data_IF_366455859058
#
_entry.id   IF_366455859058
#
_cell.length_a   1.000
_cell.length_b   1.000
_cell.length_c   1.000
_cell.angle_alpha   90.00
_cell.angle_beta   90.00
_cell.angle_gamma   90.00
#
_symmetry.space_group_name_H-M   'P 1'
#
loop_
_entity.id
_entity.type
_entity.pdbx_description
1 polymer ?
#
# COMPACT_ATOMS: atom_id res chain seq x y z
N UNK A 1 -0.83 23.90 8.76
CA UNK A 1 -1.22 24.47 8.86
C UNK A 1 -1.74 26.01 9.10
N UNK A 2 -0.95 27.01 8.47
CA UNK A 2 -1.57 27.92 7.97
C UNK A 2 -2.72 28.42 6.88
N UNK A 3 -2.78 27.45 6.27
CA UNK A 3 -3.76 27.13 5.28
C UNK A 3 -5.02 26.71 6.21
N UNK A 4 -5.24 25.88 7.24
CA UNK A 4 -6.25 25.81 7.86
C UNK A 4 -6.54 26.50 8.84
N UNK A 5 -5.64 27.83 9.35
CA UNK A 5 -6.31 28.79 10.00
C UNK A 5 -7.23 29.64 9.00
N UNK A 6 -6.54 30.11 7.48
CA UNK A 6 -7.25 30.84 6.59
C UNK A 6 -9.01 29.69 6.19
N UNK A 7 -8.73 28.40 6.41
CA UNK A 7 -10.14 27.51 6.08
C UNK A 7 -10.85 27.92 7.39
N UNK A 8 -11.00 28.20 8.45
CA UNK A 8 -11.40 28.40 9.59
C UNK A 8 -12.33 29.70 9.40
N UNK A 9 -11.44 30.59 8.81
CA UNK A 9 -12.45 32.19 8.68
C UNK A 9 -13.34 32.19 8.00
N UNK A 10 -12.86 31.19 6.88
CA UNK A 10 -14.30 30.98 5.99
C UNK A 10 -15.47 29.94 6.23
N UNK A 11 -16.39 30.29 7.25
CA UNK A 11 -17.37 29.30 7.89
C UNK A 11 -18.08 28.39 6.75
N UNK A 12 -18.35 28.82 5.68
CA UNK A 12 -19.32 27.93 4.65
C UNK A 12 -18.02 26.70 4.09
N UNK A 13 -16.66 26.75 3.45
CA UNK A 13 -15.76 26.11 3.14
C UNK A 13 -15.40 25.54 4.27
N UNK A 14 -15.24 26.11 5.24
CA UNK A 14 -14.98 25.47 6.74
C UNK A 14 -15.73 23.98 6.84
N UNK A 15 -17.31 24.00 6.82
CA UNK A 15 -18.51 23.48 7.17
C UNK A 15 -18.38 22.33 6.27
N UNK A 16 -18.02 22.61 4.89
CA UNK A 16 -18.30 21.62 3.80
C UNK A 16 -16.40 20.89 3.57
N UNK A 17 -15.94 21.48 4.19
CA UNK A 17 -14.60 20.56 4.69
C UNK A 17 -14.42 19.78 5.92
N UNK A 18 -15.43 20.24 6.74
CA UNK A 18 -15.69 19.41 7.73
C UNK A 18 -16.40 18.09 7.66
N UNK A 19 -17.38 18.26 6.47
CA UNK A 19 -17.90 17.30 6.71
C UNK A 19 -17.57 16.41 5.77
N UNK A 20 -15.96 16.13 5.11
CA UNK A 20 -16.08 15.29 3.67
C UNK A 20 -16.01 13.72 3.82
N UNK A 21 -16.48 12.91 4.76
CA UNK A 21 -16.75 11.55 5.00
C UNK A 21 -18.32 11.39 4.62
N UNK A 22 -18.89 12.11 5.07
CA UNK A 22 -20.52 12.63 4.76
C UNK A 22 -20.70 12.77 3.39
N UNK A 23 -20.24 14.15 2.56
CA UNK A 23 -20.79 13.78 1.32
C UNK A 23 -19.72 12.50 0.47
N UNK A 24 -18.97 12.17 1.00
CA UNK A 24 -18.32 10.54 0.08
C UNK A 24 -19.57 9.97 0.46
N UNK A 25 -19.62 9.68 1.30
CA UNK A 25 -20.85 8.09 1.91
C UNK A 25 -22.12 8.59 1.69
N UNK A 26 -22.66 9.61 1.04
CA UNK A 26 -23.92 10.16 0.33
C UNK A 26 -23.30 9.65 -1.07
N UNK A 27 -22.09 10.77 -1.59
CA UNK A 27 -22.66 9.96 -3.04
C UNK A 27 -22.29 8.64 -3.32
N UNK A 28 -21.87 7.99 -2.80
CA UNK A 28 -21.79 6.54 -2.92
C UNK A 28 -22.86 6.30 -2.50
N UNK A 29 -23.43 6.24 -1.75
CA UNK A 29 -24.96 5.07 -1.55
C UNK A 29 -26.04 5.24 -2.38
N UNK A 30 -26.29 7.11 -2.68
CA UNK A 30 -26.71 7.35 -4.20
C UNK A 30 -26.29 6.53 -5.42
N UNK A 31 -24.88 6.61 -5.64
CA UNK A 31 -24.42 5.30 -6.72
C UNK A 31 -25.18 4.22 -6.61
N UNK A 32 -25.02 3.31 -5.14
CA UNK A 32 -25.68 1.79 -5.12
C UNK A 32 -27.15 2.02 -5.62
N UNK A 33 -27.41 3.32 -4.98
CA UNK A 33 -29.41 3.02 -5.09
C UNK A 33 -29.52 3.29 -6.28
N UNK A 34 -29.28 4.76 -6.85
CA UNK A 34 -29.50 4.34 -8.71
C UNK A 34 -28.80 3.19 -9.83
N UNK A 35 -27.82 2.52 -9.31
CA UNK A 35 -27.93 1.11 -10.25
C UNK A 35 -28.53 -0.16 -9.63
N UNK A 36 -29.19 0.27 -8.29
CA UNK A 36 -30.11 -0.87 -7.77
C UNK A 36 -31.78 -0.53 -9.38
N UNK A 37 -31.96 0.55 -9.06
CA UNK A 37 -32.87 0.70 -9.35
C UNK A 37 -32.89 1.04 -10.91
N UNK A 38 -32.02 0.90 -11.37
CA UNK A 38 -31.60 0.64 -12.75
C UNK A 38 -31.98 -0.88 -13.31
N UNK A 39 -30.94 -1.91 -12.28
CA UNK A 39 -31.33 -2.94 -12.36
C UNK A 39 -32.53 -3.97 -12.05
N UNK A 40 -33.14 -3.26 -11.48
CA UNK A 40 -34.42 -3.41 -11.04
C UNK A 40 -35.74 -3.16 -11.87
N UNK A 41 -35.80 -2.03 -12.99
CA UNK A 41 -36.60 -1.67 -13.42
C UNK A 41 -36.54 -0.97 -15.21
N UNK A 42 -34.81 -2.10 -15.33
CA UNK A 42 -34.90 -1.49 -16.88
C UNK A 42 -34.95 -2.45 -17.48
N UNK A 43 -35.72 -2.72 -18.91
CA UNK A 43 -35.85 -1.14 -19.94
C UNK A 43 -36.98 -0.69 -19.28
N UNK A 44 -36.79 1.09 -19.18
CA UNK A 44 -37.52 2.01 -18.84
C UNK A 44 -38.99 2.25 -19.53
N UNK A 45 -38.85 1.11 -20.33
CA UNK A 45 -40.08 1.76 -21.02
C UNK A 45 -41.72 1.32 -20.33
N UNK A 46 -41.89 0.39 -19.00
CA UNK A 46 -42.63 -0.07 -18.68
C UNK A 46 -43.60 0.23 -17.63
N UNK A 47 -43.23 1.63 -17.22
CA UNK A 47 -43.51 2.07 -16.01
C UNK A 47 -44.41 3.40 -16.61
N UNK A 48 -44.77 3.50 -17.80
CA UNK A 48 -45.59 4.53 -18.36
C UNK A 48 -46.92 4.43 -17.86
N UNK A 49 -46.97 5.31 -16.89
CA UNK A 49 -48.74 6.31 -16.62
C UNK A 49 -49.57 5.46 -16.65
N UNK A 50 -49.64 4.82 -16.15
CA UNK A 50 -50.79 3.95 -15.69
C UNK A 50 -51.42 4.56 -13.91
N UNK A 51 -52.67 5.27 -14.01
CA UNK A 51 -53.02 5.56 -12.52
C UNK A 51 -52.62 4.67 -11.75
N UNK A 52 -51.63 5.07 -10.59
CA UNK A 52 -51.86 4.12 -9.68
C UNK A 52 -52.90 3.80 -8.53
N UNK A 53 -53.00 2.41 -9.21
CA UNK A 53 -54.50 2.24 -7.91
C UNK A 53 -54.60 2.73 -7.04
N UNK A 54 -55.88 3.35 -6.25
CA UNK A 54 -55.93 4.34 -5.70
C UNK A 54 -55.48 3.78 -4.37
N UNK A 55 -55.83 2.42 -3.83
CA UNK A 55 -55.51 1.95 -2.82
C UNK A 55 -54.02 1.67 -2.61
N UNK A 56 -53.50 1.46 -3.45
CA UNK A 56 -51.33 1.69 -3.57
C UNK A 56 -50.90 2.68 -3.16
N UNK A 57 -51.78 3.84 -3.57
CA UNK A 57 -51.27 5.09 -3.87
C UNK A 57 -51.49 6.08 -2.35
N UNK A 58 -53.08 5.46 -1.77
CA UNK A 58 -53.32 5.50 -0.47
C UNK A 58 -52.02 5.25 0.58
N UNK A 59 -51.82 3.49 0.21
CA UNK A 59 -51.07 2.55 0.65
C UNK A 59 -49.41 3.35 1.13
N UNK A 60 -49.15 3.26 0.00
CA UNK A 60 -47.80 4.12 -0.16
C UNK A 60 -47.37 5.70 0.68
N UNK A 61 -48.91 6.93 0.47
CA UNK A 61 -49.05 7.96 1.54
C UNK A 61 -49.07 7.42 2.75
N UNK A 62 -49.46 6.36 3.27
CA UNK A 62 -49.89 5.97 4.67
C UNK A 62 -48.37 5.48 5.03
N UNK A 63 -47.53 5.30 4.44
CA UNK A 63 -46.36 4.55 4.65
C UNK A 63 -45.07 5.56 4.88
N UNK A 64 -45.12 6.68 3.87
CA UNK A 64 -44.37 8.02 4.06
C UNK A 64 -44.98 8.71 5.70
N UNK A 65 -46.04 8.62 5.86
CA UNK A 65 -46.71 9.41 6.70
C UNK A 65 -46.18 8.81 8.33
N UNK A 66 -46.05 7.56 8.39
CA UNK A 66 -45.92 6.75 9.32
C UNK A 66 -44.73 6.72 9.87
N UNK A 67 -43.58 6.84 8.60
CA UNK A 67 -42.40 6.60 8.68
C UNK A 67 -41.36 8.13 9.26
N UNK A 68 -42.50 9.05 8.74
CA UNK A 68 -42.07 10.29 8.91
C UNK A 68 -42.30 10.62 10.15
N UNK A 69 -43.41 10.20 11.09
CA UNK A 69 -44.03 10.41 12.25
C UNK A 69 -42.78 9.23 13.20
N UNK A 70 -42.40 8.35 12.89
CA UNK A 70 -41.55 7.49 13.32
C UNK A 70 -40.09 8.47 13.82
N UNK A 71 -39.23 9.01 12.70
CA UNK A 71 -37.94 9.49 12.51
C UNK A 71 -37.98 11.15 13.21
N UNK A 72 -39.55 11.62 13.71
CA UNK A 72 -39.64 12.87 13.94
C UNK A 72 -39.82 12.35 15.85
N UNK A 73 -40.47 11.05 16.33
CA UNK A 73 -40.12 10.78 17.45
C UNK A 73 -39.05 10.44 17.68
N UNK A 74 -38.77 9.25 16.99
CA UNK A 74 -37.31 8.82 17.07
C UNK A 74 -36.34 9.08 16.13
N UNK A 75 -35.45 9.52 16.16
CA UNK A 75 -33.99 10.12 15.02
C UNK A 75 -33.38 8.73 14.97
N UNK A 76 -33.61 7.84 14.44
CA UNK A 76 -32.33 6.38 14.50
C UNK A 76 -32.59 6.41 13.15
N UNK A 77 -31.10 6.01 12.97
CA UNK A 77 -30.28 5.72 11.32
C UNK A 77 -31.27 4.75 10.55
N UNK A 78 -32.00 4.01 10.90
CA UNK A 78 -33.04 3.56 10.44
C UNK A 78 -34.10 3.55 10.30
N UNK A 79 -34.63 4.76 10.67
CA UNK A 79 -35.80 5.34 10.13
C UNK A 79 -35.76 6.65 9.27
N UNK A 80 -34.29 7.02 9.25
CA UNK A 80 -33.96 7.97 8.20
C UNK A 80 -33.73 7.15 6.80
N UNK A 81 -33.54 6.13 6.84
CA UNK A 81 -32.99 5.18 5.33
C UNK A 81 -34.92 4.67 5.18
N UNK A 82 -35.43 4.44 5.82
CA UNK A 82 -36.79 3.80 5.87
C UNK A 82 -37.48 4.75 5.06
N UNK A 83 -37.62 5.92 5.45
CA UNK A 83 -38.47 6.99 5.07
C UNK A 83 -37.41 7.48 3.64
N UNK A 84 -36.34 7.86 3.39
CA UNK A 84 -35.74 8.12 2.01
C UNK A 84 -35.87 6.45 0.91
N UNK A 85 -35.81 5.42 1.46
CA UNK A 85 -36.60 4.59 0.68
C UNK A 85 -37.94 4.59 0.13
N UNK A 86 -38.79 5.01 1.02
CA UNK A 86 -40.28 5.07 0.84
C UNK A 86 -40.59 6.29 -0.34
N UNK A 87 -40.44 7.03 0.24
CA UNK A 87 -39.87 8.78 -0.66
C UNK A 87 -39.87 8.53 -2.23
N UNK A 88 -38.67 7.43 -2.18
CA UNK A 88 -37.80 7.27 -3.50
C UNK A 88 -39.32 6.46 -4.04
N UNK A 89 -39.24 5.02 -3.69
CA UNK A 89 -40.57 4.24 -4.30
C UNK A 89 -42.04 4.69 -4.55
N UNK A 90 -42.18 5.95 -3.50
CA UNK A 90 -43.21 6.74 -4.07
C UNK A 90 -43.01 7.60 -5.18
N UNK A 91 -42.08 8.30 -5.10
CA UNK A 91 -41.68 9.07 -6.45
C UNK A 91 -41.70 8.28 -7.94
N UNK A 92 -40.71 7.24 -7.45
CA UNK A 92 -40.72 6.39 -8.86
C UNK A 92 -42.67 5.55 -9.32
N UNK A 93 -43.02 5.44 -8.39
CA UNK A 93 -44.62 5.35 -8.77
C UNK A 93 -45.73 6.39 -9.29
N UNK A 94 -45.41 7.63 -8.62
CA UNK A 94 -46.25 8.84 -9.00
C UNK A 94 -45.51 9.56 -10.73
N UNK A 95 -44.02 9.98 -10.39
CA UNK A 95 -43.65 10.39 -11.54
C UNK A 95 -42.99 9.78 -12.54
N UNK A 96 -42.68 8.81 -12.52
CA UNK A 96 -41.99 7.66 -13.32
C UNK A 96 -40.55 7.37 -13.18
N UNK A 97 -40.36 6.36 -13.10
CA UNK A 97 -38.60 6.03 -12.67
C UNK A 97 -37.34 6.61 -13.78
N UNK A 98 -37.74 7.34 -14.95
CA UNK A 98 -36.53 8.37 -15.82
C UNK A 98 -36.67 9.46 -15.17
N UNK A 99 -37.51 10.03 -14.80
CA UNK A 99 -37.47 11.77 -13.95
C UNK A 99 -36.80 11.73 -12.92
N UNK A 100 -37.08 10.06 -11.71
CA UNK A 100 -36.62 9.97 -10.64
C UNK A 100 -35.32 9.76 -10.94
N UNK A 101 -34.72 9.00 -11.49
CA UNK A 101 -33.13 8.83 -11.63
C UNK A 101 -32.40 10.31 -12.38
N UNK A 102 -32.95 10.76 -12.84
CA UNK A 102 -32.33 12.13 -13.40
C UNK A 102 -32.33 13.22 -11.88
N UNK A 103 -33.44 13.65 -11.00
CA UNK A 103 -33.50 14.11 -9.96
C UNK A 103 -31.94 13.44 -9.23
N UNK A 104 -32.19 11.91 -8.68
CA UNK A 104 -31.17 11.57 -8.27
C UNK A 104 -30.09 11.77 -8.68
N UNK A 105 -29.79 12.01 -10.08
CA UNK A 105 -28.20 11.64 -10.64
C UNK A 105 -27.75 13.49 -10.42
N UNK A 106 -29.21 14.64 -10.54
CA UNK A 106 -28.72 15.53 -10.65
C UNK A 106 -28.11 16.01 -9.07
N UNK A 107 -28.99 15.58 -7.63
CA UNK A 107 -28.96 15.59 -6.60
C UNK A 107 -27.29 14.87 -6.48
N UNK A 108 -26.84 13.54 -6.72
CA UNK A 108 -25.51 13.01 -7.22
C UNK A 108 -24.56 14.45 -7.48
N UNK A 109 -24.53 14.85 -8.76
CA UNK A 109 -23.40 15.57 -9.10
C UNK A 109 -23.63 17.09 -8.30
N UNK A 110 -24.41 17.57 -7.99
CA UNK A 110 -24.13 18.68 -6.75
C UNK A 110 -23.25 18.23 -5.40
N UNK A 111 -23.90 17.14 -5.03
CA UNK A 111 -23.47 16.61 -3.88
C UNK A 111 -21.74 16.17 -4.17
N UNK A 112 -21.49 15.72 -5.13
CA UNK A 112 -20.08 15.57 -5.94
C UNK A 112 -19.30 16.98 -5.98
N UNK A 113 -19.86 17.80 -6.50
CA UNK A 113 -19.22 19.20 -6.86
C UNK A 113 -19.10 19.72 -5.43
N UNK A 114 -19.78 19.57 -4.17
CA UNK A 114 -19.62 20.24 -2.87
C UNK A 114 -18.58 18.71 -2.18
N UNK A 115 -18.39 17.84 -2.26
CA UNK A 115 -17.40 17.14 -2.19
C UNK A 115 -16.06 17.04 -2.60
N UNK A 116 -15.87 17.84 -3.98
CA UNK A 116 -14.58 18.40 -4.66
C UNK A 116 -13.83 19.21 -3.68
N UNK A 117 -15.01 20.76 -3.78
CA UNK A 117 -14.39 21.43 -2.92
C UNK A 117 -14.33 21.20 -1.30
N UNK A 118 -14.86 20.37 -1.04
CA UNK A 118 -14.56 19.76 0.60
C UNK A 118 -13.12 19.42 0.36
N UNK A 119 -12.71 18.55 -0.23
CA UNK A 119 -11.08 18.05 -0.73
C UNK A 119 -10.42 18.82 -1.12
N UNK A 120 -10.53 19.76 -1.63
CA UNK A 120 -9.94 20.60 -2.25
C UNK A 120 -9.71 21.59 -0.94
N UNK A 121 -10.39 22.05 -0.38
CA UNK A 121 -10.81 23.00 0.98
C UNK A 121 -10.08 22.39 2.32
N UNK A 122 -9.77 20.64 2.12
CA UNK A 122 -9.11 20.34 3.54
C UNK A 122 -7.34 20.14 3.45
N UNK A 123 -7.36 19.57 1.54
CA UNK A 123 -6.09 19.29 1.30
C UNK A 123 -5.15 20.61 0.76
N UNK A 124 -5.65 21.80 0.76
CA UNK A 124 -5.29 23.22 1.06
C UNK A 124 -4.48 23.06 -0.47
N UNK A 125 -4.51 22.39 -1.72
CA UNK A 125 -4.42 22.04 -2.78
C UNK A 125 -4.31 23.54 -4.10
N UNK A 126 -5.22 24.73 -3.26
CA UNK A 126 -5.52 25.83 -4.03
C UNK A 126 -4.11 26.57 -3.76
N UNK A 127 -3.37 26.38 -2.50
CA UNK A 127 -2.27 27.02 -2.07
C UNK A 127 -0.87 26.82 -3.00
N UNK A 128 -0.66 25.54 -3.53
CA UNK A 128 0.30 24.86 -4.20
C UNK A 128 -0.14 25.38 -5.73
N UNK A 129 -0.99 25.66 -6.11
CA UNK A 129 -1.17 26.78 -7.71
C UNK A 129 -1.44 25.23 -8.72
N UNK A 130 -2.41 25.94 -10.03
CA UNK A 130 -3.35 24.55 -10.44
C UNK A 130 -2.16 23.76 -11.10
N UNK A 131 -1.21 23.85 -12.03
CA UNK A 131 -0.52 22.59 -12.48
C UNK A 131 -0.50 21.81 -11.24
N UNK A 132 0.52 22.23 -10.32
CA UNK A 132 -0.10 20.67 -9.03
C UNK A 132 -1.04 20.41 -9.17
N UNK A 133 -1.76 20.35 -8.42
CA UNK A 133 -3.51 20.20 -8.43
C UNK A 133 -3.88 19.02 -9.85
N UNK A 134 -3.26 19.19 -11.22
CA UNK A 134 -3.84 18.34 -12.29
C UNK A 134 -3.17 17.53 -12.12
N UNK A 135 -2.18 17.47 -11.64
CA UNK A 135 -0.91 16.11 -11.61
C UNK A 135 -1.32 15.84 -10.27
N UNK A 136 -1.99 15.52 -9.29
CA UNK A 136 -2.30 14.80 -8.53
C UNK A 136 -3.53 14.00 -8.89
N UNK A 137 -3.20 12.45 -8.75
CA UNK A 137 -4.30 11.46 -9.14
C UNK A 137 -4.93 11.51 -8.17
N UNK A 138 -4.99 11.69 -7.09
CA UNK A 138 -6.31 11.78 -6.04
C UNK A 138 -7.55 12.54 -6.68
N UNK A 139 -7.14 14.01 -6.97
CA UNK A 139 -8.02 15.02 -7.83
C UNK A 139 -8.61 14.29 -8.89
N UNK A 140 -7.79 13.73 -9.82
CA UNK A 140 -8.20 13.76 -10.89
C UNK A 140 -9.01 12.52 -11.33
N UNK A 141 -8.93 11.30 -10.34
CA UNK A 141 -10.03 10.55 -9.65
C UNK A 141 -11.49 11.32 -9.34
N UNK A 142 -11.46 12.29 -8.79
CA UNK A 142 -12.55 12.26 -8.31
C UNK A 142 -13.21 13.65 -9.30
N UNK A 143 -12.18 14.09 -9.98
CA UNK A 143 -12.97 14.89 -11.51
C UNK A 143 -13.16 13.69 -12.48
N UNK A 144 -12.84 12.62 -12.70
CA UNK A 144 -13.46 11.29 -13.55
C UNK A 144 -14.83 10.79 -13.02
N UNK A 145 -14.64 10.75 -11.93
CA UNK A 145 -15.88 10.41 -10.92
C UNK A 145 -17.26 11.36 -11.34
N UNK A 146 -16.62 12.68 -10.96
CA UNK A 146 -17.87 13.99 -11.52
C UNK A 146 -18.62 14.00 -13.09
N UNK A 147 -17.18 13.65 -14.11
CA UNK A 147 -17.74 13.38 -15.69
C UNK A 147 -18.45 12.52 -15.86
N UNK A 148 -18.43 10.87 -15.12
CA UNK A 148 -18.98 10.17 -15.28
C UNK A 148 -20.32 9.91 -14.98
N UNK A 149 -20.36 10.82 -13.28
CA UNK A 149 -21.82 10.82 -12.82
C UNK A 149 -22.72 12.04 -13.97
N UNK A 150 -21.76 13.52 -14.44
CA UNK A 150 -22.42 13.82 -15.67
C UNK A 150 -23.31 13.42 -16.57
N UNK A 151 -22.44 12.30 -17.39
CA UNK A 151 -22.33 11.37 -18.17
C UNK A 151 -23.94 10.63 -18.39
N UNK A 152 -24.00 9.86 -16.82
CA UNK A 152 -24.82 9.35 -16.41
C UNK A 152 -26.37 10.28 -16.45
N UNK A 153 -26.24 11.39 -16.90
CA UNK A 153 -27.70 11.92 -16.21
C UNK A 153 -27.69 12.62 -17.95
N UNK A 154 -27.03 13.00 -18.40
CA UNK A 154 -26.80 13.95 -19.50
C UNK A 154 -26.93 12.85 -20.76
N UNK A 155 -26.02 11.70 -20.63
CA UNK A 155 -25.65 10.55 -21.95
C UNK A 155 -26.95 9.66 -21.84
N UNK A 156 -26.82 8.57 -20.85
CA UNK A 156 -27.20 7.40 -20.90
C UNK A 156 -26.57 7.07 -19.06
N UNK A 157 -28.20 6.43 -18.96
CA UNK A 157 -28.33 5.76 -17.29
C UNK A 157 -27.34 4.03 -16.43
N UNK A 158 -26.96 3.75 -17.90
CA UNK A 158 -25.57 3.02 -17.78
C UNK A 158 -23.96 3.63 -17.26
N UNK A 159 -23.94 4.40 -17.52
CA UNK A 159 -22.27 5.29 -17.11
C UNK A 159 -22.81 5.37 -15.20
N UNK A 160 -23.53 5.09 -14.76
CA UNK A 160 -23.53 4.71 -13.15
C UNK A 160 -23.21 3.53 -12.64
N UNK A 161 -23.02 2.50 -13.51
CA UNK A 161 -22.45 1.46 -13.31
C UNK A 161 -20.97 1.80 -12.93
N UNK A 162 -20.16 2.07 -13.87
CA UNK A 162 -19.00 2.95 -13.82
C UNK A 162 -18.93 3.46 -12.28
N UNK A 163 -19.83 4.07 -11.36
CA UNK A 163 -19.57 4.73 -9.98
C UNK A 163 -19.33 3.75 -9.32
N UNK A 164 -19.98 2.63 -9.55
CA UNK A 164 -19.27 1.38 -8.60
C UNK A 164 -18.30 0.77 -7.92
N UNK A 165 -17.32 1.07 -9.10
CA UNK A 165 -16.09 1.35 -8.96
C UNK A 165 -15.38 2.01 -7.96
N UNK A 166 -16.53 2.83 -7.29
CA UNK A 166 -15.60 3.70 -6.10
C UNK A 166 -15.49 2.78 -4.99
N UNK A 167 -16.39 1.38 -4.58
CA UNK A 167 -16.39 0.50 -3.50
C UNK A 167 -15.03 -0.24 -3.84
N UNK A 168 -14.02 0.04 -4.95
CA UNK A 168 -12.89 -0.55 -4.59
C UNK A 168 -11.61 0.42 -3.89
N UNK A 169 -11.72 2.09 -4.54
CA UNK A 169 -10.92 2.97 -3.74
C UNK A 169 -11.73 2.99 -2.00
N UNK A 170 -12.65 2.63 -1.75
CA UNK A 170 -12.88 3.41 -0.44
C UNK A 170 -12.85 2.06 0.65
N UNK A 171 -12.42 0.85 0.32
CA UNK A 171 -12.47 -0.29 0.87
C UNK A 171 -10.52 -0.50 0.88
N UNK A 172 -10.02 -0.41 1.93
CA UNK A 172 -8.46 -0.91 1.94
C UNK A 172 -8.25 -2.26 1.63
N UNK A 173 -9.13 -3.27 1.98
CA UNK A 173 -9.50 -4.44 1.84
C UNK A 173 -9.50 -4.59 0.24
N UNK A 174 -10.28 -4.58 -0.52
CA UNK A 174 -10.19 -4.63 -2.18
C UNK A 174 -9.10 -3.95 -2.95
N UNK A 175 -8.97 -2.84 -2.18
CA UNK A 175 -7.32 -2.03 -2.89
C UNK A 175 -6.15 -3.16 -2.84
N UNK A 176 -6.06 -4.05 -1.49
CA UNK A 176 -5.20 -4.73 -1.31
C UNK A 176 -4.99 -6.18 -2.06
N UNK A 177 -6.52 -6.42 -2.32
CA UNK A 177 -6.86 -7.28 -3.47
C UNK A 177 -6.29 -7.07 -4.85
N UNK A 178 -6.64 -6.13 -5.34
CA UNK A 178 -6.06 -5.16 -6.62
C UNK A 178 -4.49 -5.23 -6.43
N UNK A 179 -3.60 -4.97 -5.63
CA UNK A 179 -2.87 -4.11 -5.46
C UNK A 179 -1.74 -5.91 -5.37
N UNK A 180 -2.26 -6.63 -5.10
CA UNK A 180 -1.68 -8.60 -5.37
C UNK A 180 -1.62 -8.91 -7.18
N UNK A 181 -2.09 -8.64 -7.94
CA UNK A 181 -2.24 -8.46 -9.03
C UNK A 181 -1.52 -7.39 -9.95
N UNK A 182 -1.51 -6.45 -9.27
CA UNK A 182 -0.89 -4.78 -9.96
C UNK A 182 0.77 -5.13 -9.63
N UNK A 183 1.22 -5.60 -8.60
CA UNK A 183 2.64 -5.13 -8.05
C UNK A 183 3.41 -5.96 -8.61
N UNK A 184 2.86 -7.54 -8.97
CA UNK A 184 3.96 -8.07 -10.21
C UNK A 184 3.16 -8.54 -11.58
N UNK A 185 2.54 -7.51 -12.11
CA UNK A 185 1.63 -7.31 -13.12
C UNK A 185 2.51 -7.51 -14.21
N UNK A 186 3.90 -7.55 -14.09
CA UNK A 186 4.91 -7.68 -15.24
C UNK A 186 5.16 -9.05 -15.22
N UNK A 187 5.32 -9.55 -14.65
CA UNK A 187 5.53 -11.71 -14.40
C UNK A 187 4.15 -12.20 -14.91
N UNK A 188 3.23 -11.81 -14.53
CA UNK A 188 1.34 -12.43 -14.53
C UNK A 188 1.62 -11.82 -16.76
N UNK A 189 1.93 -10.94 -16.69
CA UNK A 189 1.64 -10.75 -18.44
C UNK A 189 2.78 -10.93 -19.09
N UNK A 190 3.48 -11.77 -18.50
CA UNK A 190 5.02 -12.66 -19.41
C UNK A 190 4.53 -13.89 -19.52
N UNK A 191 3.99 -14.24 -18.26
CA UNK A 191 3.06 -15.59 -18.12
C UNK A 191 2.14 -15.70 -19.52
N UNK A 192 0.89 -14.70 -19.19
CA UNK A 192 0.10 -14.55 -20.42
C UNK A 192 0.63 -14.62 -21.75
N UNK A 193 1.80 -14.15 -21.90
CA UNK A 193 2.31 -14.29 -23.64
C UNK A 193 3.10 -15.27 -23.75
N UNK A 194 3.48 -16.08 -22.89
CA UNK A 194 4.20 -17.42 -22.98
C UNK A 194 2.43 -18.27 -23.16
N UNK A 195 1.21 -17.97 -22.48
CA UNK A 195 0.29 -18.74 -22.86
C UNK A 195 -0.16 -18.64 -24.08
N UNK A 196 0.13 -17.49 -24.56
CA UNK A 196 -0.36 -17.26 -26.13
C UNK A 196 0.23 -17.62 -27.25
N UNK A 197 1.53 -17.73 -26.94
CA UNK A 197 2.79 -17.99 -27.48
C UNK A 197 2.56 -20.04 -27.82
N UNK A 198 2.28 -20.31 -26.34
CA UNK A 198 1.82 -22.23 -26.06
C UNK A 198 0.68 -22.51 -27.32
N UNK A 199 -0.51 -22.02 -27.09
CA UNK A 199 -1.50 -21.85 -27.85
C UNK A 199 -1.40 -21.83 -28.80
N UNK A 200 -0.64 -20.94 -29.99
CA UNK A 200 -0.44 -20.74 -30.94
C UNK A 200 0.48 -21.64 -31.57
N UNK A 201 1.73 -22.49 -31.28
CA UNK A 201 2.36 -23.45 -31.61
C UNK A 201 1.02 -24.34 -31.49
N UNK A 202 0.37 -24.55 -30.62
CA UNK A 202 -0.61 -26.08 -30.38
C UNK A 202 -1.69 -25.68 -31.31
N UNK A 203 -2.08 -24.65 -32.10
CA UNK A 203 -3.21 -24.18 -33.18
C UNK A 203 -2.53 -24.36 -34.41
N UNK A 204 -1.17 -24.21 -34.48
CA UNK A 204 -0.35 -24.27 -35.74
C UNK A 204 -0.56 -26.47 -35.65
N UNK A 205 -0.09 -26.82 -34.79
CA UNK A 205 -0.14 -28.48 -34.94
C UNK A 205 -1.53 -28.89 -35.37
N UNK A 206 -2.65 -28.34 -34.87
CA UNK A 206 -4.37 -28.69 -34.87
C UNK A 206 -4.10 -27.89 -36.43
N UNK A 207 -4.13 -27.24 -37.09
CA UNK A 207 -4.30 -26.69 -38.24
C UNK A 207 -3.96 -27.57 -39.16
N UNK A 208 -2.49 -28.10 -39.07
CA UNK A 208 -1.95 -28.54 -39.86
C UNK A 208 -2.56 -30.56 -39.73
N UNK A 209 -2.78 -31.14 -38.34
CA UNK A 209 -3.09 -32.73 -38.35
C UNK A 209 -4.84 -33.19 -37.95
N UNK A 210 -5.15 -32.03 -37.66
CA UNK A 210 -6.51 -32.02 -37.06
C UNK A 210 -7.54 -30.86 -37.44
N UNK A 211 -7.35 -30.45 -38.62
CA UNK A 211 -7.92 -29.00 -38.74
C UNK A 211 -9.81 -30.03 -39.00
N UNK A 212 -9.89 -30.47 -39.36
CA UNK A 212 -11.13 -31.48 -40.05
C UNK A 212 -11.97 -31.95 -38.79
N UNK A 213 -11.56 -32.22 -37.55
CA UNK A 213 -11.74 -32.35 -35.89
C UNK A 213 -12.08 -30.55 -34.99
N UNK A 214 -12.22 -30.05 -35.73
CA UNK A 214 -12.46 -28.71 -35.34
C UNK A 214 -14.02 -28.50 -35.49
N UNK A 215 -15.21 -28.63 -35.39
CA UNK A 215 -16.37 -29.01 -35.50
C UNK A 215 -16.98 -28.67 -34.35
N UNK A 216 -17.79 -27.27 -34.26
CA UNK A 216 -18.44 -27.20 -33.11
C UNK A 216 -19.81 -27.05 -33.50
N UNK A 217 -20.86 -26.74 -32.55
CA UNK A 217 -22.67 -26.79 -32.51
C UNK A 217 -22.51 -25.38 -32.29
N UNK A 218 -23.03 -24.62 -33.96
CA UNK A 218 -23.93 -23.21 -33.80
C UNK A 218 -24.89 -22.98 -34.14
N UNK A 219 -25.63 -21.95 -33.10
CA UNK A 219 -27.24 -21.94 -33.18
C UNK A 219 -26.86 -20.19 -34.66
N UNK A 220 -27.69 -21.03 -36.01
CA UNK A 220 -27.80 -20.06 -36.57
C UNK A 220 -28.70 -19.12 -36.04
N UNK A 221 -28.57 -17.22 -36.56
CA UNK A 221 -29.65 -16.17 -36.42
C UNK A 221 -30.16 -16.26 -37.45
N UNK A 222 -31.53 -16.51 -38.30
CA UNK A 222 -32.30 -16.57 -38.84
C UNK A 222 -31.91 -15.21 -40.03
N UNK A 223 -31.62 -15.18 -41.07
CA UNK A 223 -31.40 -13.51 -42.13
C UNK A 223 -32.99 -13.44 -42.03
N UNK A 224 -33.65 -11.90 -41.44
CA UNK A 224 -34.62 -11.71 -41.86
C UNK A 224 -35.13 -11.55 -43.25
N UNK A 225 -34.88 -12.62 -44.55
CA UNK A 225 -35.32 -12.53 -45.33
C UNK A 225 -35.27 -13.53 -46.47
N UNK A 226 -35.28 -14.74 -45.14
CA UNK A 226 -35.69 -15.85 -45.59
C UNK A 226 -37.61 -16.37 -45.34
N UNK A 227 -38.13 -16.82 -46.69
CA UNK A 227 -39.64 -17.35 -46.42
C UNK A 227 -40.07 -18.27 -45.19
N UNK A 228 -41.14 -17.90 -45.00
CA UNK A 228 -41.84 -18.73 -44.07
C UNK A 228 -41.58 -20.31 -44.81
N UNK A 229 -41.51 -21.03 -45.59
CA UNK A 229 -41.01 -21.79 -45.73
C UNK A 229 -39.72 -22.97 -45.17
N UNK A 230 -38.83 -22.05 -44.66
CA UNK A 230 -37.14 -22.10 -43.81
C UNK A 230 -37.55 -22.04 -42.64
N UNK A 231 -38.51 -21.70 -42.33
CA UNK A 231 -38.75 -21.46 -40.49
C UNK A 231 -39.18 -23.02 -40.63
N UNK A 232 -39.57 -23.69 -40.96
CA UNK A 232 -40.18 -25.40 -40.92
C UNK A 232 -39.12 -26.37 -40.66
N UNK A 233 -38.60 -26.04 -41.38
CA UNK A 233 -37.14 -26.90 -41.49
C UNK A 233 -36.58 -26.61 -39.75
N UNK A 234 -36.30 -25.27 -39.65
CA UNK A 234 -35.44 -24.80 -38.31
C UNK A 234 -36.21 -25.34 -37.25
N UNK A 235 -37.15 -25.58 -36.89
CA UNK A 235 -37.59 -26.26 -35.69
C UNK A 235 -37.66 -27.28 -35.02
N UNK A 236 -36.98 -28.50 -36.37
CA UNK A 236 -36.91 -30.31 -35.83
C UNK A 236 -36.02 -29.96 -36.51
N UNK A 237 -34.36 -30.20 -36.89
CA UNK A 237 -33.26 -30.64 -37.25
C UNK A 237 -32.28 -29.94 -36.52
N UNK A 238 -31.15 -31.28 -36.14
CA UNK A 238 -30.29 -30.97 -35.37
C UNK A 238 -29.29 -30.18 -35.19
N UNK A 239 -28.37 -29.82 -34.34
CA UNK A 239 -27.51 -28.77 -34.36
C UNK A 239 -26.85 -28.53 -35.17
N UNK A 240 -26.63 -27.85 -36.32
CA UNK A 240 -25.89 -26.93 -37.58
C UNK A 240 -24.56 -27.23 -36.86
N UNK A 241 -23.68 -27.87 -37.37
CA UNK A 241 -21.63 -28.10 -37.12
C UNK A 241 -21.57 -27.59 -38.37
N UNK A 242 -20.66 -26.04 -37.58
CA UNK A 242 -19.57 -26.05 -38.08
C UNK A 242 -18.02 -25.96 -37.99
N UNK A 243 -17.32 -25.39 -39.28
CA UNK A 243 -15.72 -25.79 -38.96
C UNK A 243 -14.73 -24.95 -38.56
N UNK A 244 -14.27 -24.70 -37.49
CA UNK A 244 -13.99 -23.14 -37.29
C UNK A 244 -12.11 -23.03 -37.17
N UNK A 245 -11.64 -23.83 -37.74
CA UNK A 245 -10.26 -24.29 -38.16
C UNK A 245 -9.78 -23.83 -39.55
N UNK A 246 -10.54 -23.46 -40.06
CA UNK A 246 -10.44 -23.03 -42.00
C UNK A 246 -9.50 -22.03 -42.05
N UNK A 247 -8.76 -21.10 -41.24
CA UNK A 247 -7.62 -20.20 -41.35
C UNK A 247 -6.94 -20.54 -40.11
N UNK A 248 -5.61 -20.53 -40.07
CA UNK A 248 -5.14 -20.47 -38.86
C UNK A 248 -5.27 -19.35 -37.92
N UNK A 249 -5.70 -18.48 -38.42
CA UNK A 249 -6.32 -17.11 -37.14
C UNK A 249 -7.57 -17.51 -36.73
N UNK A 250 -8.67 -18.27 -37.02
CA UNK A 250 -9.75 -18.49 -36.60
C UNK A 250 -9.33 -19.89 -35.86
N UNK A 251 -8.60 -20.74 -36.19
CA UNK A 251 -7.66 -21.95 -35.22
C UNK A 251 -7.10 -21.29 -33.93
N UNK A 252 -6.40 -20.31 -34.00
CA UNK A 252 -6.35 -19.79 -32.76
C UNK A 252 -7.34 -19.06 -31.73
N UNK A 253 -7.94 -18.36 -32.42
CA UNK A 253 -9.26 -17.92 -31.49
C UNK A 253 -10.13 -18.97 -31.07
N UNK A 254 -10.31 -20.42 -31.65
CA UNK A 254 -11.34 -20.96 -31.37
C UNK A 254 -10.54 -22.09 -30.39
N UNK A 255 -8.97 -22.00 -29.96
CA UNK A 255 -8.06 -22.65 -29.01
C UNK A 255 -8.35 -21.90 -27.89
N UNK A 256 -7.68 -20.31 -28.56
CA UNK A 256 -8.10 -19.32 -27.09
C UNK A 256 -8.97 -19.05 -26.42
N UNK A 257 -10.46 -19.16 -27.27
CA UNK A 257 -11.70 -19.04 -26.51
C UNK A 257 -12.02 -20.30 -25.79
N UNK A 258 -12.54 -21.70 -26.32
CA UNK A 258 -12.83 -22.50 -26.01
C UNK A 258 -11.95 -23.32 -25.46
N UNK A 259 -10.30 -23.87 -26.05
CA UNK A 259 -9.45 -24.52 -25.39
C UNK A 259 -8.98 -24.07 -24.03
N UNK A 260 -8.90 -22.58 -23.32
CA UNK A 260 -8.58 -22.29 -22.17
C UNK A 260 -9.50 -22.60 -21.09
N UNK A 261 -11.05 -22.08 -21.76
CA UNK A 261 -12.10 -22.21 -20.86
C UNK A 261 -13.00 -23.06 -20.78
N UNK A 262 -12.98 -24.30 -21.45
CA UNK A 262 -13.41 -25.81 -21.79
C UNK A 262 -12.31 -26.54 -19.97
N UNK A 263 -12.99 -26.77 -19.44
CA UNK A 263 -12.29 -27.52 -18.24
C UNK A 263 -11.05 -28.72 -18.71
N UNK A 264 -11.40 -29.22 -19.24
CA UNK A 264 -10.76 -30.58 -19.79
C UNK A 264 -9.65 -30.18 -21.25
N UNK A 265 -9.94 -28.73 -21.20
CA UNK A 265 -8.52 -27.86 -22.06
C UNK A 265 -9.18 -28.27 -23.70
N UNK A 266 -8.83 -28.07 -24.79
CA UNK A 266 -8.69 -28.24 -26.63
C UNK A 266 -9.60 -29.32 -26.67
N UNK A 267 -9.01 -30.67 -25.76
CA UNK A 267 -9.91 -32.00 -26.40
C UNK A 267 -11.32 -32.04 -26.04
N UNK A 268 -11.66 -31.22 -24.97
CA UNK A 268 -13.49 -31.07 -25.04
C UNK A 268 -14.08 -30.54 -26.39
N UNK A 269 -13.25 -29.40 -27.57
CA UNK A 269 -13.74 -29.15 -27.83
C UNK A 269 -14.13 -29.68 -29.20
N UNK A 270 -12.83 -30.34 -29.81
CA UNK A 270 -12.79 -31.07 -30.83
C UNK A 270 -13.51 -32.25 -30.53
N UNK A 271 -13.80 -33.06 -31.90
CA UNK A 271 -14.82 -34.24 -31.84
C UNK A 271 -13.78 -35.28 -31.09
N UNK A 272 -14.58 -36.16 -30.95
CA UNK A 272 -14.50 -37.37 -30.22
C UNK A 272 -13.56 -38.58 -31.32
N UNK A 273 -12.87 -38.83 -31.10
CA UNK A 273 -11.87 -39.68 -32.27
C UNK A 273 -12.29 -41.20 -32.26
N UNK A 274 -12.76 -42.03 -33.55
CA UNK A 274 -13.28 -43.67 -33.08
C UNK A 274 -11.72 -44.13 -33.14
N UNK A 275 -11.66 -45.25 -32.20
CA UNK A 275 -10.30 -46.25 -31.68
C UNK A 275 -9.81 -47.09 -33.26
N UNK A 276 -10.43 -46.57 -34.44
CA UNK A 276 -10.07 -47.29 -35.35
C UNK A 276 -8.92 -46.20 -36.31
N UNK A 277 -9.20 -45.12 -36.22
CA UNK A 277 -8.70 -43.55 -36.63
C UNK A 277 -7.16 -44.11 -36.92
N UNK A 278 -6.17 -43.48 -37.84
CA UNK A 278 -4.94 -43.61 -37.38
C UNK A 278 -3.85 -42.75 -36.76
N UNK A 279 -4.80 -42.09 -36.53
CA UNK A 279 -4.22 -40.56 -36.00
C UNK A 279 -5.01 -41.04 -33.99
N UNK A 280 -5.67 -41.60 -33.89
CA UNK A 280 -5.81 -41.91 -32.55
C UNK A 280 -5.13 -41.69 -31.58
N UNK A 281 -3.94 -42.32 -31.58
CA UNK A 281 -2.83 -41.88 -30.68
C UNK A 281 -2.05 -40.84 -30.91
N UNK A 282 -2.08 -39.83 -31.27
CA UNK A 282 -1.40 -39.36 -31.91
C UNK A 282 -2.13 -37.66 -31.34
N UNK A 283 -3.92 -37.90 -31.46
CA UNK A 283 -4.61 -36.97 -31.15
C UNK A 283 -4.59 -36.69 -29.50
N UNK A 284 -4.82 -37.83 -28.59
CA UNK A 284 -4.87 -38.46 -27.37
C UNK A 284 -3.28 -37.63 -26.96
N UNK A 285 -2.70 -38.09 -27.76
CA UNK A 285 -0.94 -37.01 -26.77
C UNK A 285 -1.14 -35.49 -26.80
N UNK A 286 -1.53 -35.23 -28.34
CA UNK A 286 -2.02 -33.83 -28.39
C UNK A 286 -2.67 -33.07 -27.21
N UNK A 287 -3.79 -33.68 -27.06
CA UNK A 287 -5.12 -33.01 -25.87
C UNK A 287 -4.08 -33.39 -24.31
N UNK A 288 -3.68 -34.45 -23.93
CA UNK A 288 -2.95 -34.80 -23.23
C UNK A 288 -2.16 -34.01 -22.63
N UNK A 289 -1.03 -33.48 -23.33
CA UNK A 289 0.03 -32.21 -23.74
C UNK A 289 -0.63 -30.96 -23.54
N UNK A 290 -1.29 -30.56 -24.07
CA UNK A 290 -2.19 -29.17 -24.37
C UNK A 290 -2.47 -28.90 -23.00
N UNK A 291 -3.61 -30.50 -22.24
CA UNK A 291 -3.88 -30.18 -20.76
C UNK A 291 -3.09 -29.61 -19.98
N UNK A 292 -1.58 -30.54 -20.14
CA UNK A 292 -0.83 -30.55 -18.80
C UNK A 292 -0.29 -29.40 -19.18
N UNK A 293 0.59 -28.66 -20.37
CA UNK A 293 1.33 -27.63 -20.14
C UNK A 293 0.37 -26.39 -20.45
N UNK A 294 -0.74 -26.32 -21.06
CA UNK A 294 -1.14 -24.58 -21.32
C UNK A 294 -2.44 -24.74 -19.84
N UNK A 295 -3.27 -25.62 -19.16
CA UNK A 295 -4.24 -25.66 -18.08
C UNK A 295 -2.95 -25.72 -17.04
N UNK A 296 -2.80 -27.04 -17.13
CA UNK A 296 -2.15 -27.03 -15.45
C UNK A 296 -1.28 -26.27 -15.15
N UNK A 297 -0.01 -26.37 -15.94
CA UNK A 297 1.39 -25.76 -15.87
C UNK A 297 0.85 -24.02 -15.76
N UNK A 298 0.64 -23.16 -17.02
CA UNK A 298 0.70 -22.02 -17.40
C UNK A 298 -0.78 -21.31 -16.48
N UNK A 299 -1.37 -21.86 -16.87
CA UNK A 299 -3.06 -20.79 -15.89
C UNK A 299 -2.34 -21.01 -14.64
N UNK A 300 -2.09 -22.28 -13.67
CA UNK A 300 -1.66 -22.42 -12.21
C UNK A 300 -0.18 -21.34 -11.87
N UNK A 301 0.59 -21.68 -12.90
CA UNK A 301 1.81 -20.57 -12.35
C UNK A 301 1.25 -19.09 -12.15
N UNK A 302 0.09 -18.75 -13.26
CA UNK A 302 -0.36 -17.35 -13.16
C UNK A 302 -1.33 -17.37 -11.38
N UNK A 303 -2.19 -18.25 -11.36
CA UNK A 303 -2.29 -18.38 -9.83
C UNK A 303 -1.10 -18.08 -9.02
N UNK A 304 0.09 -18.73 -8.92
CA UNK A 304 1.12 -19.17 -7.89
C UNK A 304 1.41 -17.69 -8.08
N UNK A 305 1.56 -17.18 -8.82
CA UNK A 305 2.13 -16.06 -8.86
C UNK A 305 1.43 -14.84 -7.66
N UNK A 306 0.27 -14.64 -8.45
CA UNK A 306 -0.58 -13.98 -7.69
C UNK A 306 -0.67 -14.54 -6.19
N UNK A 307 -0.62 -15.78 -5.27
CA UNK A 307 -0.88 -15.80 -4.20
C UNK A 307 0.59 -15.93 -3.33
N UNK A 308 1.52 -15.83 -4.33
CA UNK A 308 2.85 -15.20 -3.45
C UNK A 308 2.59 -13.88 -3.36
N UNK A 309 2.42 -12.80 -4.58
CA UNK A 309 2.02 -11.66 -3.70
C UNK A 309 1.34 -11.31 -3.15
N UNK A 310 0.01 -12.08 -3.17
CA UNK A 310 -0.35 -12.09 -1.61
C UNK A 310 -0.04 -12.19 0.02
N UNK A 311 1.25 -13.31 -0.80
CA UNK A 311 1.97 -13.36 0.97
C UNK A 311 2.68 -12.34 1.15
N UNK A 312 3.30 -11.69 -0.08
CA UNK A 312 4.37 -10.61 0.03
C UNK A 312 3.34 -9.47 0.76
N UNK A 313 2.30 -9.32 0.04
CA UNK A 313 1.67 -8.25 0.87
C UNK A 313 1.38 -8.21 2.54
N UNK A 314 0.98 -9.46 2.68
CA UNK A 314 0.67 -9.58 4.07
C UNK A 314 1.96 -9.39 5.00
N UNK A 315 2.89 -10.15 4.54
CA UNK A 315 4.40 -10.03 4.76
C UNK A 315 4.56 -8.89 5.40
N UNK A 316 5.04 -7.98 4.49
CA UNK A 316 5.17 -6.16 4.71
C UNK A 316 4.21 -5.55 5.48
N UNK A 317 3.62 -5.60 5.50
CA UNK A 317 1.96 -5.18 6.28
C UNK A 317 2.30 -5.50 7.77
N UNK A 318 2.28 -6.46 7.93
CA UNK A 318 2.80 -7.48 9.54
C UNK A 318 4.16 -6.54 9.94
N UNK A 319 4.92 -6.29 9.10
CA UNK A 319 6.51 -6.07 9.30
C UNK A 319 6.34 -4.55 9.79
N UNK A 320 5.77 -3.82 9.33
CA UNK A 320 5.49 -2.44 9.09
C UNK A 320 4.51 -1.96 10.49
N UNK A 321 3.70 -2.86 11.05
CA UNK A 321 2.76 -2.26 12.17
C UNK A 321 4.00 -2.69 12.51
N UNK A 322 4.93 -4.34 13.15
CA UNK A 322 5.84 -4.71 14.12
C UNK A 322 6.64 -3.17 14.58
N UNK A 323 7.05 -3.02 12.88
CA UNK A 323 8.13 -1.97 13.38
C UNK A 323 7.77 -0.58 14.13
N UNK A 324 6.21 0.17 13.46
CA UNK A 324 5.42 0.97 14.37
C UNK A 324 5.15 1.18 15.68
N UNK A 325 5.39 -0.35 16.11
CA UNK A 325 5.16 -0.48 17.48
C UNK A 325 6.05 -0.75 18.48
N UNK A 326 6.96 -1.23 17.87
CA UNK A 326 7.97 -1.51 18.88
C UNK A 326 9.52 -1.03 18.52
N UNK A 327 9.46 -0.20 17.39
CA UNK A 327 10.33 0.88 17.20
C UNK A 327 10.17 2.09 17.51
N UNK A 328 10.99 3.12 18.33
CA UNK A 328 10.59 4.88 18.39
C UNK A 328 11.00 5.65 16.87
N UNK A 329 10.06 6.00 16.33
CA UNK A 329 10.01 6.89 15.41
C UNK A 329 11.22 7.97 15.12
N UNK A 330 11.70 8.37 15.93
CA UNK A 330 13.06 9.92 16.17
C UNK A 330 14.39 9.02 16.49
N UNK A 331 14.75 8.15 17.39
CA UNK A 331 15.53 7.36 17.75
C UNK A 331 15.99 5.95 16.80
N UNK A 332 14.96 5.65 16.31
CA UNK A 332 14.98 4.25 15.62
C UNK A 332 15.36 3.19 16.59
N UNK A 333 15.34 3.39 18.27
CA UNK A 333 15.64 2.52 19.26
C UNK A 333 14.04 1.11 19.35
N UNK A 334 14.73 0.19 19.44
CA UNK A 334 13.84 -0.84 19.55
C UNK A 334 13.08 -1.21 21.32
N UNK A 335 12.16 -1.25 21.28
CA UNK A 335 11.00 -1.40 22.27
C UNK A 335 12.05 -2.37 23.76
N UNK A 336 12.51 -3.04 23.18
CA UNK A 336 13.52 -4.33 24.10
C UNK A 336 14.35 -3.34 24.65
N UNK A 337 15.01 -2.29 24.20
CA UNK A 337 16.00 -1.41 25.20
C UNK A 337 15.58 -0.74 26.32
N UNK A 338 14.73 -0.84 26.30
CA UNK A 338 13.67 -0.23 27.71
C UNK A 338 13.20 -0.90 29.01
N UNK A 339 13.69 -2.36 28.53
CA UNK A 339 13.01 -2.96 29.21
C UNK A 339 14.23 -3.34 30.71
N UNK A 340 13.20 -3.15 32.13
CA UNK A 340 14.11 -3.15 32.96
C UNK A 340 14.82 -1.53 32.93
N UNK A 341 14.42 -0.69 32.62
CA UNK A 341 14.81 0.87 32.84
C UNK A 341 13.83 1.62 33.54
N UNK A 342 14.25 2.73 34.15
CA UNK A 342 13.60 3.67 34.41
C UNK A 342 12.44 3.92 33.62
N UNK A 343 12.70 4.39 32.40
CA UNK A 343 11.73 4.94 31.50
C UNK A 343 11.18 3.69 30.84
N UNK A 344 9.69 3.90 30.53
CA UNK A 344 9.46 2.78 29.86
C UNK A 344 9.47 3.35 28.58
N UNK A 345 9.01 2.45 27.24
CA UNK A 345 8.97 3.19 25.85
C UNK A 345 7.83 3.66 25.33
N UNK A 346 6.51 3.56 26.17
CA UNK A 346 5.47 4.24 26.26
C UNK A 346 6.13 5.88 26.61
N UNK A 347 6.29 6.34 27.41
CA UNK A 347 6.69 7.19 28.37
C UNK A 347 8.04 8.24 27.18
N UNK A 348 8.80 7.20 26.89
CA UNK A 348 9.87 7.34 25.77
C UNK A 348 9.35 8.13 24.63
N UNK A 349 7.81 7.47 23.98
CA UNK A 349 7.53 8.29 22.74
C UNK A 349 6.81 9.27 22.99
N UNK A 350 6.31 9.48 23.99
CA UNK A 350 5.13 10.26 24.58
C UNK A 350 5.75 11.46 24.92
N UNK A 351 6.82 11.56 25.66
CA UNK A 351 7.53 12.38 26.23
C UNK A 351 8.77 13.13 26.14
N UNK A 352 9.58 11.62 25.78
CA UNK A 352 11.20 12.54 25.20
C UNK A 352 11.20 12.54 23.90
N UNK A 353 10.43 11.83 23.09
CA UNK A 353 10.63 11.28 21.15
C UNK A 353 9.06 11.72 20.56
N UNK A 354 8.58 12.28 21.08
CA UNK A 354 7.41 12.67 20.45
C UNK A 354 7.48 13.47 19.01
N UNK A 355 7.19 12.90 18.36
CA UNK A 355 7.05 13.17 16.79
C UNK A 355 6.64 14.49 16.10
N UNK A 356 5.77 15.00 17.28
CA UNK A 356 4.90 16.46 17.07
C UNK A 356 5.76 17.41 17.51
N UNK A 357 6.15 17.32 19.02
CA UNK A 357 7.07 18.23 19.01
C UNK A 357 8.36 18.83 18.66
N UNK A 358 8.98 17.63 17.78
CA UNK A 358 10.18 18.12 17.11
C UNK A 358 8.85 18.86 15.88
N UNK A 359 8.32 19.10 15.33
CA UNK A 359 7.17 19.28 14.07
C UNK A 359 7.25 20.46 14.40
N UNK A 360 6.62 20.79 15.79
CA UNK A 360 6.54 22.40 16.31
C UNK A 360 8.14 23.11 16.64
N UNK A 361 8.81 22.67 16.92
CA UNK A 361 10.02 22.83 17.15
C UNK A 361 10.93 23.82 15.68
N UNK A 362 10.47 22.86 14.77
CA UNK A 362 10.62 23.65 13.43
C UNK A 362 10.31 24.48 12.96
N UNK A 363 8.52 24.53 13.00
CA UNK A 363 7.60 25.42 12.99
C UNK A 363 8.51 26.83 13.80
N UNK A 364 8.51 26.46 14.96
CA UNK A 364 8.84 27.76 16.29
C UNK A 364 10.35 28.41 15.24
N UNK A 365 10.92 27.62 14.93
CA UNK A 365 12.62 28.09 14.42
C UNK A 365 12.08 28.90 13.25
N UNK A 366 11.68 28.78 12.31
CA UNK A 366 11.02 29.13 11.20
C UNK A 366 10.30 30.34 11.19
N UNK A 367 9.38 30.38 12.17
CA UNK A 367 8.57 31.61 12.39
C UNK A 367 9.28 32.86 13.71
N UNK A 368 10.14 32.12 14.50
CA UNK A 368 10.72 33.23 14.84
C UNK A 368 11.90 34.12 14.48
N UNK A 369 12.29 35.48 15.45
CA UNK A 369 12.80 36.44 14.45
C UNK A 369 14.51 35.87 14.89
N UNK A 370 15.33 36.10 14.26
CA UNK A 370 16.99 35.37 13.94
C UNK A 370 17.27 35.95 15.06
N UNK A 371 17.30 36.89 15.61
CA UNK A 371 18.12 38.25 16.45
C UNK A 371 17.30 37.30 18.20
N UNK A 372 16.28 36.73 18.03
CA UNK A 372 16.16 35.81 19.80
C UNK A 372 16.39 34.50 19.54
N UNK A 373 16.84 33.88 18.76
CA UNK A 373 17.58 32.72 18.76
C UNK A 373 17.98 31.97 20.01
N UNK A 374 18.09 30.69 20.89
CA UNK A 374 18.49 30.67 21.62
C UNK A 374 19.88 30.14 20.45
N UNK A 375 20.93 29.74 21.63
CA UNK A 375 22.23 28.74 20.92
C UNK A 375 21.81 27.92 20.28
N UNK A 376 20.84 26.99 21.08
CA UNK A 376 20.29 25.53 20.32
C UNK A 376 19.59 25.74 19.28
N UNK A 377 18.94 26.50 18.92
CA UNK A 377 17.83 27.39 17.88
C UNK A 377 18.81 27.32 17.01
N UNK A 378 20.00 28.34 17.24
CA UNK A 378 20.65 28.87 15.85
C UNK A 378 21.35 27.78 15.68
N UNK A 379 21.83 26.82 16.61
CA UNK A 379 22.57 26.07 15.79
C UNK A 379 21.88 24.80 14.98
N UNK A 380 20.05 24.64 15.32
CA UNK A 380 19.41 23.88 14.29
C UNK A 380 18.65 24.60 13.13
N UNK A 381 18.77 26.25 13.05
CA UNK A 381 18.32 26.54 12.11
C UNK A 381 19.42 27.16 10.86
N UNK A 382 20.50 26.57 11.37
CA UNK A 382 21.80 26.24 10.68
C UNK A 382 22.15 24.89 9.38
N UNK A 383 21.76 24.44 10.50
CA UNK A 383 21.78 22.53 10.13
C UNK A 383 20.29 22.44 9.52
N UNK A 384 18.80 22.94 9.65
CA UNK A 384 18.20 23.20 8.84
C UNK A 384 18.61 23.82 7.05
N UNK A 385 19.08 25.37 7.43
CA UNK A 385 19.67 25.56 6.15
C UNK A 385 20.77 25.18 5.42
N UNK A 386 21.61 24.16 5.87
CA UNK A 386 22.71 23.62 5.02
C UNK A 386 21.69 21.71 4.84
N UNK A 387 20.31 21.68 4.97
CA UNK A 387 19.80 20.38 4.60
C UNK A 387 20.45 18.88 5.68
N UNK A 388 21.33 19.58 7.00
CA UNK A 388 21.85 18.71 7.32
C UNK A 388 21.02 17.83 8.48
N UNK A 389 20.54 16.54 9.02
CA UNK A 389 19.40 16.10 9.52
C UNK A 389 19.84 15.39 10.83
N UNK A 390 21.76 15.43 10.89
CA UNK A 390 22.66 15.20 12.07
C UNK A 390 21.82 15.58 13.69
N UNK A 391 21.13 16.84 13.67
CA UNK A 391 21.10 16.75 15.42
C UNK A 391 19.66 16.50 15.73
N UNK A 392 18.88 15.60 14.57
CA UNK A 392 17.94 14.14 15.28
C UNK A 392 19.11 13.00 15.84
N UNK A 393 18.54 12.19 17.19
CA UNK A 393 18.92 11.51 18.02
C UNK A 393 18.94 10.52 16.79
N UNK A 394 20.31 9.79 16.99
CA UNK A 394 20.17 8.33 16.10
C UNK A 394 20.59 7.49 16.88
N UNK A 395 20.00 6.08 17.11
CA UNK A 395 20.13 5.05 17.80
C UNK A 395 20.75 5.29 19.55
N UNK A 396 19.77 6.38 19.66
CA UNK A 396 20.78 6.81 21.78
C UNK A 396 19.53 7.97 21.85
N UNK A 397 19.51 7.74 23.69
CA UNK A 397 18.18 7.84 23.89
C UNK A 397 18.87 8.84 25.78
N UNK A 398 18.65 9.76 26.01
CA UNK A 398 19.43 10.18 27.20
C UNK A 398 19.12 9.40 28.12
N UNK A 399 17.72 9.08 28.60
CA UNK A 399 17.13 7.53 29.64
C UNK A 399 18.36 6.59 29.44
N UNK A 400 18.64 5.89 28.07
CA UNK A 400 20.13 4.62 27.97
C UNK A 400 21.56 5.05 28.68
N UNK A 401 21.74 6.23 28.92
CA UNK A 401 22.76 6.58 28.76
C UNK A 401 23.39 6.48 31.15
N UNK A 402 22.36 6.05 31.51
CA UNK A 402 22.89 4.97 32.73
C UNK A 402 23.50 4.06 33.01
N UNK A 403 23.82 3.28 31.32
CA UNK A 403 25.01 1.90 31.51
C UNK A 403 26.37 2.30 31.35
N UNK A 404 26.76 3.84 30.82
CA UNK A 404 28.04 4.09 31.11
C UNK A 404 28.87 4.28 32.21
N UNK A 405 27.76 4.31 33.26
CA UNK A 405 28.16 4.71 34.76
C UNK A 405 29.30 3.52 35.40
N UNK A 406 29.17 1.83 34.28
CA UNK A 406 29.44 0.64 35.03
C UNK A 406 30.88 0.66 34.34
N UNK A 407 30.75 1.21 32.98
CA UNK A 407 32.10 1.21 32.60
C UNK A 407 33.31 2.16 33.03
N UNK A 408 32.79 3.34 33.34
CA UNK A 408 33.72 4.49 34.20
C UNK A 408 34.14 4.00 35.11
N UNK A 409 33.31 2.96 36.29
CA UNK A 409 33.74 2.43 37.58
C UNK A 409 34.72 1.38 37.28
N UNK A 410 34.66 0.80 36.20
CA UNK A 410 35.65 -0.27 35.77
C UNK A 410 37.20 0.42 35.45
N UNK A 411 36.92 1.64 34.61
CA UNK A 411 38.24 2.33 34.43
C UNK A 411 38.81 2.84 35.51
N UNK A 412 37.96 3.81 36.58
CA UNK A 412 38.49 4.23 37.85
C UNK A 412 39.13 3.05 38.74
N UNK A 413 38.79 1.63 38.66
CA UNK A 413 39.06 0.28 39.30
C UNK A 413 40.66 0.03 38.79
N UNK A 414 40.91 0.23 37.60
CA UNK A 414 41.68 0.09 36.77
C UNK A 414 42.86 0.89 37.07
N UNK A 415 42.08 2.40 36.84
CA UNK A 415 43.70 3.12 37.14
C UNK A 415 43.93 2.91 38.70
N UNK A 416 42.97 2.68 39.35
CA UNK A 416 43.59 2.69 40.82
C UNK A 416 44.26 1.35 41.40
N UNK A 417 44.81 0.53 40.55
CA UNK A 417 45.89 -0.66 40.27
C UNK A 417 46.56 -0.13 40.04
N UNK A 418 46.63 0.36 38.63
CA UNK A 418 47.98 0.86 38.41
C UNK A 418 49.14 1.74 38.96
N UNK A 419 48.11 3.12 39.38
CA UNK A 419 48.61 3.70 40.81
C UNK A 419 48.93 2.84 41.76
N UNK A 420 48.53 2.25 42.30
CA UNK A 420 49.34 1.48 43.48
C UNK A 420 50.17 0.70 43.30
N UNK A 421 50.34 -0.04 41.96
CA UNK A 421 51.88 -0.86 41.88
C UNK A 421 52.76 0.09 41.24
N UNK A 422 52.31 1.31 40.71
CA UNK A 422 53.84 2.17 40.59
C UNK A 422 53.70 3.01 41.92
N UNK A 423 53.40 2.77 42.71
CA UNK A 423 53.65 3.19 44.12
C UNK A 423 54.19 2.39 44.99
N UNK A 424 54.33 0.86 44.85
CA UNK A 424 54.85 0.07 45.21
C UNK A 424 56.45 -0.20 44.36
N UNK A 425 56.47 0.46 43.10
CA UNK A 425 57.61 0.28 42.45
C UNK A 425 58.17 1.70 42.67
N UNK A 426 57.57 3.22 43.30
CA UNK A 426 58.85 3.74 43.38
C UNK A 426 58.86 3.38 44.82
N UNK A 427 58.47 3.31 46.00
CA UNK A 427 58.96 2.75 46.91
C UNK A 427 60.19 1.63 47.34
N UNK A 428 60.42 0.65 46.00
CA UNK A 428 61.27 -0.46 45.88
C UNK A 428 62.44 0.22 45.79
N UNK A 429 62.28 0.97 44.32
CA UNK A 429 63.35 2.03 44.00
C UNK A 429 63.91 2.83 44.63
N UNK A 430 62.71 3.84 45.27
CA UNK A 430 63.57 4.24 46.62
C UNK A 430 64.44 3.39 47.71
N UNK A 431 63.94 2.10 47.76
CA UNK A 431 64.95 1.52 49.02
C UNK A 431 66.06 0.78 48.59
N UNK A 432 66.17 0.34 46.93
CA UNK A 432 67.22 0.21 46.28
C UNK A 432 68.04 1.53 46.41
N UNK A 433 67.93 2.54 45.90
CA UNK A 433 68.43 3.99 45.88
C UNK A 433 69.16 4.07 47.23
N UNK A 434 68.50 3.97 48.38
CA UNK A 434 69.11 4.08 49.71
C UNK A 434 69.99 2.97 50.24
N UNK A 435 69.60 1.65 49.84
CA UNK A 435 70.96 0.20 49.72
C UNK A 435 72.18 0.61 48.95
N UNK A 436 71.74 1.37 47.70
CA UNK A 436 72.74 1.50 46.45
C UNK A 436 74.17 2.87 46.88
N UNK A 437 73.48 3.67 48.12
CA UNK A 437 74.03 4.73 48.93
C UNK A 437 74.38 4.14 49.87
N UNK A 438 74.22 3.18 50.82
CA UNK A 438 74.97 2.84 51.34
C UNK A 438 76.25 2.25 51.57
N UNK A 439 75.92 1.01 50.53
CA UNK A 439 77.07 0.45 49.56
C UNK A 439 78.30 1.09 49.06
N UNK A 440 77.58 2.11 48.65
CA UNK A 440 79.08 3.27 47.77
C UNK A 440 78.99 4.16 49.24
N UNK A 441 78.96 4.10 50.13
CA UNK A 441 79.23 5.01 51.19
C UNK A 441 80.72 3.85 51.93
N UNK A 442 79.98 2.92 52.05
CA UNK A 442 80.92 2.07 52.86
C UNK A 442 82.57 1.56 51.83
N UNK A 443 82.03 1.61 50.74
CA UNK A 443 83.19 1.22 49.85
C UNK A 443 84.37 2.61 49.60
N UNK A 444 83.41 3.98 49.87
CA UNK A 444 84.05 5.22 50.07
C UNK A 444 85.43 5.02 51.29
N UNK A 445 84.52 4.56 52.89
CA UNK A 445 85.20 4.14 53.62
C UNK A 445 86.37 3.14 53.32
N UNK A 446 86.09 1.96 52.57
CA UNK A 446 86.88 0.81 52.52
C UNK A 446 88.27 1.52 51.93
N UNK A 447 88.20 2.33 50.70
CA UNK A 447 89.16 3.07 49.64
C UNK A 447 90.00 4.09 50.93
N UNK A 448 89.36 4.62 51.68
CA UNK A 448 90.04 5.84 52.42
C UNK A 448 90.88 4.53 53.78
N UNK A 449 90.26 3.71 53.78
CA UNK A 449 90.98 2.53 55.31
C UNK A 449 92.49 2.52 54.11
N UNK A 450 92.07 1.48 52.78
CA UNK A 450 93.08 0.98 51.96
C UNK A 450 94.28 2.43 51.68
N UNK A 451 93.78 3.56 51.62
CA UNK A 451 94.81 4.92 51.38
C UNK A 451 95.76 5.13 52.73
N UNK A 452 95.45 4.80 53.79
CA UNK A 452 96.14 5.06 54.86
C UNK A 452 96.89 3.55 55.27
N UNK A 453 97.11 3.04 54.55
CA UNK A 453 98.34 2.19 53.94
C UNK A 453 99.04 1.87 53.66
N UNK A 454 98.77 2.85 52.20
CA UNK A 454 99.66 2.76 51.19
C UNK A 454 100.97 4.17 51.41
N UNK A 455 102.46 3.95 52.18
CA UNK A 455 103.04 4.92 51.68
C UNK A 455 104.43 3.68 51.53
N UNK A 456 105.37 3.76 50.74
CA UNK A 456 106.61 4.22 50.58
C UNK A 456 107.49 5.04 49.49
N UNK A 457 108.45 5.37 49.95
CA UNK A 457 109.47 6.11 48.89
C UNK A 457 109.64 5.72 47.39
N UNK A 458 109.76 7.10 46.35
CA UNK A 458 110.85 7.53 45.53
C UNK A 458 111.44 6.72 44.96
N UNK A 459 111.54 6.89 43.38
CA UNK A 459 112.64 7.06 42.60
C UNK A 459 112.22 7.33 41.30
N UNK A 460 112.59 8.71 40.51
CA UNK A 460 112.89 8.77 39.13
C UNK A 460 113.00 7.89 38.35
N UNK A 461 113.03 8.54 36.72
CA UNK A 461 113.01 8.69 35.56
C UNK A 461 112.65 8.55 34.25
N UNK A 462 112.05 9.70 33.55
CA UNK A 462 111.48 9.98 32.53
C UNK A 462 112.78 9.03 31.52
N UNK A 463 112.39 9.43 30.04
CA UNK A 463 111.18 10.43 29.53
C UNK A 463 110.76 9.14 28.16
N UNK A 464 110.01 10.20 27.33
CA UNK A 464 109.44 9.72 26.05
C UNK A 464 107.74 9.07 25.51
N UNK A 465 107.41 10.33 25.11
CA UNK A 465 106.30 10.20 23.95
C UNK A 465 106.65 8.87 22.92
N UNK A 466 105.69 8.55 21.81
CA UNK A 466 104.51 8.65 21.81
C UNK A 466 103.47 8.01 21.30
N UNK A 467 101.97 7.53 20.89
CA UNK A 467 101.12 7.49 19.95
C UNK A 467 99.42 6.91 20.28
#
# INVERSE_FOLDING_TARGET
>A
MNWQKKLRAQPVLYWCSRNISVWSNVSFNLAVLMNLLVCFFYPLEGIHGGTLDTHLSALLWMGVLATLIIVIIMPQPLGIRALVIVTILRLIFSVGLEPTLFLLGAFNVCNKIIFLMSFLGNRGTFSRGYKAMVMDFEFLYHFIYLLICSLGVFVHVFFYSLLLFDLVYREETLLNVIKSVTRNGRSIVLTAVLALILVYLFSIVGYIFFKDDFILEVDRIPNTTLSEDSLKTLLGTAPDMERTCDSLLMCIVTVLSHGLRSGGGVGDVLRKPSKEEPLFAARVIYDLLFFFMVIIIVLNLIFGVIIDTFADLRSEKQKKEEVLKTTCFICGLERDKFDNKTVTFEEHIKEEHNMWHYLFFIVLVKVKDSTEYTGPESYVAEMIKEHNLDWFPRMRAMSLVSSDAEGEQNEIRSLQEKLESTMRLVANLSGQLTELKEQMTEQRKQKQRIGLLGHPHNMNINPQQPA
#
